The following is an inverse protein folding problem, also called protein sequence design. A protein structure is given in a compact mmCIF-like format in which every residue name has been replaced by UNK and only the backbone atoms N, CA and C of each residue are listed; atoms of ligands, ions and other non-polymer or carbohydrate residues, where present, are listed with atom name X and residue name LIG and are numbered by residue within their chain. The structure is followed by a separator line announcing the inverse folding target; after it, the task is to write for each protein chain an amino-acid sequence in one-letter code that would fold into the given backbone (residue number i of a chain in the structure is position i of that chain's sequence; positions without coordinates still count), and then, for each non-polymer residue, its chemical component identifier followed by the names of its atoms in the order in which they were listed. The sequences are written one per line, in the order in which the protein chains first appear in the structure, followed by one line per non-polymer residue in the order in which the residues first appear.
data_IF_888860977122
#
_entry.id   IF_888860977122
#
_cell.length_a   1.000
_cell.length_b   1.000
_cell.length_c   1.000
_cell.angle_alpha   90.00
_cell.angle_beta   90.00
_cell.angle_gamma   90.00
#
_symmetry.space_group_name_H-M   'P 1'
#
loop_
_entity.id
_entity.type
_entity.pdbx_description
1 polymer ?
#
# COMPACT_ATOMS: atom_id res chain seq x y z
N UNK A 1 27.87 40.34 -50.28
CA UNK A 1 29.81 39.80 -50.31
C UNK A 1 30.25 38.58 -49.65
N UNK A 2 30.25 37.48 -50.76
CA UNK A 2 31.22 36.33 -49.76
C UNK A 2 32.53 36.18 -49.35
N UNK A 3 32.72 35.44 -48.38
CA UNK A 3 34.01 34.85 -48.42
C UNK A 3 33.69 33.70 -48.03
N UNK A 4 34.79 32.90 -49.29
CA UNK A 4 34.54 31.10 -49.04
C UNK A 4 34.83 30.08 -47.72
N UNK A 5 34.42 28.87 -47.42
CA UNK A 5 35.01 28.05 -47.85
C UNK A 5 36.41 27.25 -47.17
N UNK A 6 36.11 26.51 -46.42
CA UNK A 6 36.50 25.23 -45.54
C UNK A 6 38.02 24.79 -45.79
N UNK A 7 38.71 24.28 -44.77
CA UNK A 7 38.30 23.16 -43.60
C UNK A 7 38.75 22.64 -42.84
N UNK A 8 39.02 22.19 -41.42
CA UNK A 8 39.13 20.70 -40.86
C UNK A 8 38.68 20.84 -39.24
N UNK A 9 37.88 20.05 -39.05
CA UNK A 9 37.85 18.98 -38.26
C UNK A 9 38.85 19.11 -37.24
N UNK A 10 38.84 19.25 -36.15
CA UNK A 10 39.70 18.77 -34.83
C UNK A 10 38.97 19.23 -33.67
N UNK A 11 37.81 18.73 -33.03
CA UNK A 11 37.64 18.14 -31.97
C UNK A 11 36.26 17.83 -31.72
N UNK A 12 35.66 16.65 -31.35
CA UNK A 12 34.77 16.09 -30.94
C UNK A 12 33.16 16.55 -31.02
N UNK A 13 32.25 15.31 -31.96
CA UNK A 13 31.25 15.15 -31.28
C UNK A 13 30.03 16.04 -30.64
N UNK A 14 28.97 16.37 -31.52
CA UNK A 14 27.71 15.86 -31.51
C UNK A 14 27.24 15.35 -30.09
N UNK A 15 26.60 16.01 -29.66
CA UNK A 15 25.11 14.82 -30.22
C UNK A 15 23.60 16.02 -29.24
N UNK A 16 22.99 17.09 -29.98
CA UNK A 16 21.79 17.08 -29.77
C UNK A 16 21.11 17.45 -27.70
N UNK A 17 20.73 18.58 -27.27
CA UNK A 17 19.92 18.86 -26.91
C UNK A 17 18.80 17.78 -26.90
N UNK A 18 18.64 16.69 -26.06
CA UNK A 18 17.28 15.75 -25.44
C UNK A 18 17.91 14.90 -24.02
N UNK A 19 17.42 14.64 -23.31
CA UNK A 19 16.84 13.83 -22.67
C UNK A 19 17.56 14.25 -21.12
N UNK A 20 16.53 15.70 -20.37
CA UNK A 20 16.69 15.90 -18.91
C UNK A 20 15.35 14.74 -19.30
N UNK A 21 15.71 13.57 -18.58
CA UNK A 21 14.85 12.26 -18.11
C UNK A 21 13.74 13.06 -17.17
N UNK A 22 11.98 13.44 -17.05
CA UNK A 22 11.16 13.86 -16.78
C UNK A 22 11.52 13.23 -15.11
N UNK A 23 12.14 13.98 -14.22
CA UNK A 23 12.29 13.61 -12.58
C UNK A 23 10.91 12.43 -12.29
N UNK A 24 10.67 11.19 -11.78
CA UNK A 24 9.45 10.19 -11.64
C UNK A 24 8.86 11.03 -10.74
N UNK A 25 7.57 11.61 -11.31
CA UNK A 25 6.40 11.93 -11.00
C UNK A 25 6.24 11.04 -9.51
N UNK A 26 6.17 11.15 -8.54
CA UNK A 26 6.17 10.82 -7.75
C UNK A 26 5.09 10.54 -7.17
N UNK A 27 4.40 9.34 -7.73
CA UNK A 27 2.98 8.62 -7.83
C UNK A 27 3.12 8.22 -6.14
N UNK A 28 3.31 8.90 -5.26
CA UNK A 28 2.79 8.62 -4.24
C UNK A 28 1.59 8.43 -3.68
N UNK A 29 0.60 8.95 -4.31
CA UNK A 29 -1.16 8.85 -4.18
C UNK A 29 -1.44 7.29 -4.17
N UNK A 30 -0.28 6.37 -5.71
CA UNK A 30 -0.56 4.91 -5.79
C UNK A 30 0.09 4.23 -5.29
N UNK A 31 0.93 4.99 -4.33
CA UNK A 31 1.62 4.30 -3.36
C UNK A 31 1.06 3.87 -1.81
N UNK A 32 -0.11 5.34 -1.39
CA UNK A 32 -0.41 5.05 -0.37
C UNK A 32 -1.78 4.41 -0.67
N UNK A 33 -2.39 4.14 -1.39
CA UNK A 33 -3.70 3.24 -1.63
C UNK A 33 -3.28 2.18 -1.82
N UNK A 34 -2.03 1.21 -2.53
CA UNK A 34 -1.18 0.16 -2.76
C UNK A 34 -0.51 -0.02 -1.27
N UNK A 35 -0.61 0.80 -0.47
CA UNK A 35 0.35 0.12 0.69
C UNK A 35 -1.15 -0.23 1.69
N UNK A 36 -2.56 0.67 1.90
CA UNK A 36 -3.38 -0.05 2.36
C UNK A 36 -3.84 -1.00 1.77
N UNK A 37 -3.85 -1.38 0.66
CA UNK A 37 -4.63 -2.78 -0.22
C UNK A 37 -3.52 -3.74 0.60
N UNK A 38 -2.16 -3.54 0.57
CA UNK A 38 -1.46 -4.42 0.60
C UNK A 38 -1.46 -4.63 2.66
N UNK A 39 -1.39 -3.86 2.88
CA UNK A 39 -1.95 -4.07 4.49
C UNK A 39 -3.06 -5.21 4.77
N UNK A 40 -4.03 -4.81 3.47
CA UNK A 40 -5.19 -5.26 4.23
C UNK A 40 -5.24 -6.74 3.69
N UNK A 41 -4.47 -7.25 3.05
CA UNK A 41 -4.38 -8.32 2.40
C UNK A 41 -3.62 -9.01 3.23
N UNK A 42 -2.39 -8.47 3.77
CA UNK A 42 -1.32 -9.29 5.11
C UNK A 42 -2.28 -9.40 6.25
N UNK A 43 -3.76 -8.97 6.72
CA UNK A 43 -4.19 -9.20 7.56
C UNK A 43 -5.38 -10.01 7.35
N UNK A 44 -6.02 -10.36 6.04
CA UNK A 44 -6.85 -11.73 6.08
C UNK A 44 -5.63 -12.52 5.52
N UNK A 45 -4.87 -12.88 4.93
CA UNK A 45 -3.52 -13.59 4.84
C UNK A 45 -3.16 -14.25 6.70
N UNK A 46 -3.24 -13.14 7.53
CA UNK A 46 -2.95 -13.45 9.14
C UNK A 46 -4.33 -14.17 9.66
N UNK A 47 -5.30 -13.79 9.62
CA UNK A 47 -6.28 -13.94 10.16
C UNK A 47 -7.04 -15.41 9.07
N UNK A 48 -6.63 -15.97 8.07
CA UNK A 48 -6.39 -17.68 7.56
C UNK A 48 -5.69 -18.31 8.48
N UNK A 49 -4.60 -17.80 8.66
CA UNK A 49 -3.57 -18.68 8.96
C UNK A 49 -4.14 -18.74 10.89
N UNK A 50 -4.78 -17.76 11.27
CA UNK A 50 -5.34 -17.89 12.85
C UNK A 50 -6.61 -18.66 12.52
N UNK A 51 -7.11 -19.10 11.59
CA UNK A 51 -8.32 -20.00 11.87
C UNK A 51 -7.88 -21.25 11.24
N UNK A 52 -6.91 -21.80 10.62
CA UNK A 52 -6.28 -22.65 10.69
C UNK A 52 -5.91 -23.05 11.83
N UNK A 53 -4.80 -22.60 12.81
CA UNK A 53 -4.40 -22.65 13.78
C UNK A 53 -5.81 -23.23 14.74
N UNK A 54 -7.13 -22.26 14.90
CA UNK A 54 -8.52 -22.41 15.85
C UNK A 54 -8.91 -23.87 15.54
N UNK A 55 -9.13 -24.32 14.18
CA UNK A 55 -9.33 -25.79 13.41
C UNK A 55 -8.43 -27.04 14.05
N UNK A 56 -7.19 -26.62 14.16
CA UNK A 56 -6.55 -27.40 14.58
C UNK A 56 -6.41 -27.99 15.84
N UNK A 57 -6.79 -27.13 16.60
CA UNK A 57 -7.11 -26.48 17.69
C UNK A 57 -8.40 -27.43 18.71
N UNK A 58 -9.40 -26.69 17.77
CA UNK A 58 -10.99 -27.40 17.62
C UNK A 58 -11.12 -29.07 17.37
N UNK A 59 -10.25 -29.43 16.85
CA UNK A 59 -10.36 -31.12 16.41
C UNK A 59 -10.63 -31.80 17.38
N UNK A 60 -11.49 -31.96 17.05
CA UNK A 60 -12.46 -33.27 18.35
C UNK A 60 -11.78 -35.04 17.94
N UNK A 61 -10.52 -34.99 17.44
CA UNK A 61 -9.84 -36.04 17.59
C UNK A 61 -9.65 -36.60 19.13
N UNK A 62 -9.68 -37.52 19.33
CA UNK A 62 -9.16 -37.94 20.87
C UNK A 62 -7.73 -37.54 21.40
N UNK A 63 -7.34 -36.70 22.60
CA UNK A 63 -6.27 -36.23 22.92
C UNK A 63 -5.76 -35.16 21.76
N UNK A 64 -6.17 -34.25 20.87
CA UNK A 64 -5.80 -32.83 20.92
C UNK A 64 -6.72 -31.85 20.78
N UNK A 65 -8.12 -32.03 21.14
CA UNK A 65 -8.94 -31.11 21.94
C UNK A 65 -8.27 -29.99 22.91
N UNK A 66 -8.16 -28.82 22.85
CA UNK A 66 -7.94 -27.73 23.64
C UNK A 66 -8.45 -26.72 23.75
N UNK A 67 -9.21 -26.71 24.58
CA UNK A 67 -10.46 -25.70 24.63
C UNK A 67 -10.37 -24.02 25.12
N UNK A 68 -9.16 -24.37 26.12
CA UNK A 68 -8.26 -23.32 26.57
C UNK A 68 -7.48 -22.15 25.73
N UNK A 69 -6.76 -22.92 24.75
CA UNK A 69 -6.54 -22.44 23.23
C UNK A 69 -7.45 -21.66 22.46
N UNK A 70 -8.30 -22.32 21.60
CA UNK A 70 -9.97 -22.29 21.41
C UNK A 70 -10.47 -21.08 21.63
N UNK A 71 -10.53 -21.11 23.07
CA UNK A 71 -11.31 -19.77 23.34
C UNK A 71 -10.19 -18.50 23.71
N UNK A 72 -8.74 -18.63 24.00
CA UNK A 72 -8.16 -18.07 23.28
C UNK A 72 -8.27 -16.85 21.97
N UNK A 73 -7.81 -17.43 21.22
CA UNK A 73 -8.17 -17.25 20.28
C UNK A 73 -9.69 -16.42 19.52
N UNK A 74 -10.28 -17.01 20.21
CA UNK A 74 -11.58 -16.36 19.90
C UNK A 74 -11.67 -14.58 20.53
N UNK A 75 -11.10 -14.59 21.82
CA UNK A 75 -11.27 -13.55 22.78
C UNK A 75 -10.50 -12.41 22.05
N UNK A 76 -9.19 -13.16 21.97
CA UNK A 76 -8.13 -11.69 21.62
C UNK A 76 -7.94 -11.83 20.29
N UNK A 77 -7.85 -12.55 19.26
CA UNK A 77 -7.36 -12.80 17.56
C UNK A 77 -8.70 -12.15 16.89
N UNK A 78 -9.79 -13.36 17.03
CA UNK A 78 -10.61 -13.33 16.19
C UNK A 78 -11.76 -11.53 15.73
N UNK A 79 -11.41 -11.20 17.51
CA UNK A 79 -12.12 -9.93 17.40
C UNK A 79 -11.69 -8.60 17.28
N UNK A 80 -10.25 -8.80 17.23
CA UNK A 80 -9.20 -7.67 16.98
C UNK A 80 -9.17 -7.65 15.53
N UNK A 81 -8.68 -9.20 15.14
CA UNK A 81 -8.53 -8.82 12.96
C UNK A 81 -9.78 -8.32 12.35
N UNK A 82 -11.08 -8.61 13.00
CA UNK A 82 -12.08 -8.36 12.84
C UNK A 82 -12.49 -7.28 12.11
N UNK A 83 -11.66 -6.28 13.68
CA UNK A 83 -12.23 -4.88 13.64
C UNK A 83 -11.22 -3.75 12.86
N UNK A 84 -9.90 -4.66 12.67
CA UNK A 84 -8.90 -4.00 11.93
C UNK A 84 -8.95 -4.42 10.58
N UNK A 85 -9.61 -5.35 10.24
CA UNK A 85 -10.06 -5.57 8.81
C UNK A 85 -11.04 -4.40 8.42
N UNK A 86 -11.91 -3.79 9.63
CA UNK A 86 -13.41 -3.70 9.14
C UNK A 86 -12.64 -2.12 8.52
N UNK A 87 -11.87 -1.44 9.90
CA UNK A 87 -11.27 -0.01 9.76
C UNK A 87 -10.12 -0.22 8.55
N UNK A 88 -9.49 -0.81 8.20
CA UNK A 88 -8.89 -1.24 6.96
C UNK A 88 -9.64 -1.22 5.85
N UNK A 89 -10.31 -1.26 5.45
CA UNK A 89 -11.36 -1.96 4.52
C UNK A 89 -12.20 -0.41 4.27
N UNK A 90 -12.82 0.10 5.27
CA UNK A 90 -12.95 1.71 5.49
C UNK A 90 -12.17 2.68 4.82
N UNK A 91 -11.11 2.76 5.49
CA UNK A 91 -9.65 3.68 4.22
C UNK A 91 -9.64 3.10 3.03
N UNK A 92 -9.92 1.54 3.20
CA UNK A 92 -9.04 1.43 1.56
C UNK A 92 -10.46 2.23 0.63
N UNK A 93 -11.34 2.15 0.87
CA UNK A 93 -12.84 2.41 0.55
C UNK A 93 -12.63 3.84 0.30
N UNK A 94 -12.89 4.56 1.64
CA UNK A 94 -12.80 6.18 1.51
C UNK A 94 -11.98 7.03 0.91
N UNK A 95 -10.39 6.34 1.42
CA UNK A 95 -9.20 6.78 0.07
C UNK A 95 -9.21 6.50 -1.57
N UNK A 96 -10.29 5.38 -1.65
CA UNK A 96 -10.32 5.07 -3.12
C UNK A 96 -11.45 6.17 -3.63
N UNK A 97 -12.68 6.45 -2.87
CA UNK A 97 -13.82 7.23 -3.39
C UNK A 97 -12.96 8.84 -3.55
N UNK A 98 -11.96 9.64 -2.50
CA UNK A 98 -11.66 10.55 -2.76
C UNK A 98 -9.90 10.80 -3.61
N UNK A 99 -9.90 9.77 -4.07
CA UNK A 99 -8.63 9.55 -5.42
C UNK A 99 -9.47 9.90 -6.55
N UNK A 100 -10.48 9.13 -6.79
CA UNK A 100 -11.23 9.80 -8.05
C UNK A 100 -11.97 11.22 -7.81
N UNK A 101 -11.50 12.02 -7.29
CA UNK A 101 -11.77 13.34 -7.37
C UNK A 101 -10.64 14.40 -8.10
N UNK A 102 -10.79 15.34 -8.72
CA UNK A 102 -9.74 16.39 -9.61
C UNK A 102 -8.70 16.83 -8.89
N UNK A 103 -8.60 16.67 -7.75
CA UNK A 103 -7.21 17.20 -6.45
C UNK A 103 -6.86 15.59 -5.71
N UNK A 104 -6.43 14.99 -6.23
CA UNK A 104 -5.85 13.57 -5.53
C UNK A 104 -5.05 13.59 -4.44
N UNK A 105 -3.64 14.68 -4.45
CA UNK A 105 -2.87 15.16 -4.02
C UNK A 105 -3.72 16.17 -2.49
N UNK A 106 -4.62 16.58 -2.95
CA UNK A 106 -5.05 17.23 -1.22
C UNK A 106 -6.14 15.80 -0.78
N UNK A 107 -6.86 14.90 -1.49
CA UNK A 107 -7.68 14.09 -0.63
C UNK A 107 -6.42 13.25 0.05
N UNK A 108 -5.68 12.79 -0.33
CA UNK A 108 -4.38 12.41 0.89
C UNK A 108 -3.90 13.09 1.82
N UNK A 109 -3.71 13.96 1.38
CA UNK A 109 -3.06 15.30 2.60
C UNK A 109 -4.41 15.02 3.93
N UNK A 110 -5.57 15.04 3.46
CA UNK A 110 -6.48 15.82 4.23
C UNK A 110 -6.91 13.83 5.16
N UNK A 111 -6.84 13.00 4.28
CA UNK A 111 -6.59 11.54 4.74
C UNK A 111 -5.66 11.24 5.58
N UNK A 112 -4.12 11.66 5.65
CA UNK A 112 -2.99 11.54 6.45
C UNK A 112 -3.67 12.32 8.07
N UNK A 113 -4.15 13.59 7.55
CA UNK A 113 -4.67 14.61 8.68
C UNK A 113 -5.73 13.70 9.93
N UNK A 114 -6.65 13.14 9.08
CA UNK A 114 -7.76 12.43 9.47
C UNK A 114 -7.16 11.44 10.44
N UNK A 115 -6.30 10.43 9.88
CA UNK A 115 -5.32 9.35 10.34
C UNK A 115 -4.69 9.86 11.43
N UNK A 116 -4.08 10.88 11.63
CA UNK A 116 -3.24 11.38 12.98
C UNK A 116 -4.40 11.34 14.18
N UNK A 117 -5.31 12.48 13.69
CA UNK A 117 -6.13 12.55 14.34
C UNK A 117 -6.92 11.67 15.28
N UNK A 118 -6.96 10.76 14.79
CA UNK A 118 -8.26 9.16 15.08
C UNK A 118 -6.50 8.58 16.33
N UNK A 119 -5.56 9.04 15.72
CA UNK A 119 -4.25 8.56 17.02
C UNK A 119 -4.28 9.05 18.43
N UNK A 120 -4.96 10.28 18.63
CA UNK A 120 -4.65 11.13 19.91
C UNK A 120 -6.07 11.76 20.65
#
# INVERSE_FOLDING_TARGET
MNFGNTPRSVLGEAVVGADAKPAPQSNWELNEYLSLSKVLDLEKELTGEVFKIHLDADDHTSGHYDAELTHHIEEVFVSKHRDIIRSLDGYTKDLGEMLDTVDSSLAIYLFDELLQSIKY
#
